data_IF_966931181629
#
_entry.id   IF_966931181629
#
_cell.length_a   1.000
_cell.length_b   1.000
_cell.length_c   1.000
_cell.angle_alpha   90.00
_cell.angle_beta   90.00
_cell.angle_gamma   90.00
#
_symmetry.space_group_name_H-M   'P 1'
#
loop_
_entity.id
_entity.type
_entity.pdbx_description
1 polymer ?
#
# COMPACT_ATOMS: atom_id res chain seq x y z
N UNK A 1 -9.05 -12.47 9.62
CA UNK A 1 -8.63 -12.51 10.96
C UNK A 1 -7.67 -11.30 10.77
N UNK A 2 -7.96 -9.97 11.09
CA UNK A 2 -6.81 -9.09 11.43
C UNK A 2 -5.92 -8.83 12.06
N UNK A 3 -5.88 -8.99 13.19
CA UNK A 3 -5.44 -9.14 14.57
C UNK A 3 -4.49 -10.35 14.18
N UNK A 4 -3.03 -9.82 14.93
CA UNK A 4 -1.53 -10.93 15.29
C UNK A 4 -2.39 -11.23 16.40
N UNK A 5 -2.70 -12.20 16.86
CA UNK A 5 -3.31 -12.77 18.07
C UNK A 5 -2.22 -13.21 18.93
N UNK A 6 -3.00 -12.93 20.19
CA UNK A 6 -1.69 -12.81 21.49
C UNK A 6 -0.25 -13.72 21.36
N UNK A 7 -0.50 -14.80 21.10
CA UNK A 7 1.21 -16.03 20.62
C UNK A 7 1.50 -15.54 19.65
N UNK A 8 1.06 -14.98 18.76
CA UNK A 8 1.64 -14.64 17.47
C UNK A 8 2.34 -12.66 17.94
N UNK A 9 1.80 -11.99 18.22
CA UNK A 9 2.08 -10.77 19.07
C UNK A 9 3.53 -10.79 19.86
N UNK A 10 3.20 -11.88 21.41
CA UNK A 10 4.35 -12.35 22.00
C UNK A 10 5.65 -12.76 21.20
N UNK A 11 5.17 -13.34 20.10
CA UNK A 11 6.05 -13.82 19.44
C UNK A 11 7.49 -12.85 18.64
N UNK A 12 6.31 -11.58 17.91
CA UNK A 12 6.95 -10.86 17.40
C UNK A 12 7.98 -10.21 18.39
N UNK A 13 7.26 -9.62 19.02
CA UNK A 13 8.13 -8.62 20.42
C UNK A 13 9.37 -9.82 20.81
N UNK A 14 9.33 -10.68 21.09
CA UNK A 14 10.28 -11.72 21.65
C UNK A 14 12.04 -11.45 20.52
N UNK A 15 11.06 -11.18 19.16
CA UNK A 15 12.13 -11.22 18.28
C UNK A 15 12.67 -9.63 17.47
N UNK A 16 11.75 -8.91 19.03
CA UNK A 16 12.08 -7.31 19.21
C UNK A 16 11.78 -6.37 17.71
N UNK A 17 10.65 -7.15 17.49
CA UNK A 17 9.34 -6.20 16.63
C UNK A 17 8.61 -5.64 17.71
N UNK A 18 8.39 -4.06 17.06
CA UNK A 18 7.25 -3.19 17.25
C UNK A 18 5.83 -3.35 16.56
N UNK A 19 4.84 -3.78 17.36
CA UNK A 19 3.48 -4.08 16.80
C UNK A 19 2.94 -3.01 16.55
N UNK A 20 2.43 -2.39 15.50
CA UNK A 20 1.68 -0.82 15.38
C UNK A 20 0.35 -1.42 14.83
N UNK A 21 -0.74 -1.74 15.66
CA UNK A 21 -2.21 -1.79 15.52
C UNK A 21 -2.64 -0.49 15.13
N UNK A 22 -3.44 -0.26 13.79
CA UNK A 22 -3.81 0.90 13.33
C UNK A 22 -5.33 0.81 13.85
N UNK A 23 -5.56 1.73 14.58
CA UNK A 23 -7.13 1.39 15.09
C UNK A 23 -7.80 2.50 14.14
N UNK A 24 -9.60 2.32 14.09
CA UNK A 24 -10.09 3.28 13.04
C UNK A 24 -10.22 4.86 13.45
N UNK A 25 -9.94 5.05 14.86
CA UNK A 25 -10.48 6.30 15.21
C UNK A 25 -9.18 6.92 15.21
N UNK A 26 -8.64 6.51 15.86
CA UNK A 26 -7.10 7.24 15.93
C UNK A 26 -6.30 7.67 15.16
N UNK A 27 -6.28 6.33 14.03
CA UNK A 27 -5.00 5.95 12.96
C UNK A 27 -5.57 6.35 11.68
N UNK A 28 -6.32 5.59 11.37
CA UNK A 28 -7.49 5.87 10.00
C UNK A 28 -8.34 6.87 9.61
N UNK A 29 -9.44 7.31 10.47
CA UNK A 29 -10.39 8.50 10.54
C UNK A 29 -9.60 9.28 10.07
N UNK A 30 -9.00 10.03 11.05
CA UNK A 30 -7.78 11.35 10.73
C UNK A 30 -8.05 11.46 9.46
N UNK A 31 -7.59 10.71 9.09
CA UNK A 31 -6.58 10.30 7.60
C UNK A 31 -7.65 10.19 6.46
N UNK A 32 -8.76 10.20 6.40
CA UNK A 32 -10.13 9.97 5.18
C UNK A 32 -10.29 11.67 4.98
N UNK A 33 -9.63 12.05 4.45
CA UNK A 33 -9.66 13.35 3.51
C UNK A 33 -10.32 12.88 2.28
N UNK A 34 -10.57 14.40 1.39
CA UNK A 34 -10.79 14.11 0.51
C UNK A 34 -11.84 12.96 -0.39
N UNK A 35 -11.41 12.55 -1.29
CA UNK A 35 -11.93 11.31 -1.61
C UNK A 35 -12.80 9.93 -0.50
N UNK A 36 -12.04 9.89 0.50
CA UNK A 36 -12.57 9.42 1.51
C UNK A 36 -13.68 9.98 1.93
N UNK A 37 -14.29 11.05 2.31
CA UNK A 37 -14.98 12.00 3.21
C UNK A 37 -16.39 11.57 2.95
N UNK A 38 -16.62 11.00 1.88
CA UNK A 38 -18.13 10.53 1.38
C UNK A 38 -18.60 8.98 2.04
N UNK A 39 -17.28 8.50 3.10
CA UNK A 39 -17.61 6.70 3.28
C UNK A 39 -17.86 6.91 4.33
N UNK A 40 -18.95 6.22 4.22
CA UNK A 40 -18.98 5.74 6.10
C UNK A 40 -18.70 3.84 6.17
N UNK A 41 -17.80 4.17 7.14
CA UNK A 41 -17.02 2.64 7.41
C UNK A 41 -18.08 1.95 8.71
N UNK A 42 -18.77 0.85 8.62
CA UNK A 42 -19.29 -0.19 9.39
C UNK A 42 -18.27 -0.64 10.46
N UNK A 43 -17.50 -0.01 11.00
CA UNK A 43 -16.17 0.01 12.31
C UNK A 43 -16.92 0.94 13.20
N UNK A 44 -16.46 -0.05 14.45
CA UNK A 44 -16.19 0.95 15.72
C UNK A 44 -15.14 1.41 16.33
N UNK A 45 -15.21 2.46 17.19
CA UNK A 45 -14.02 3.33 17.61
C UNK A 45 -13.24 2.26 18.77
N UNK A 46 -12.07 2.08 18.21
CA UNK A 46 -10.95 1.02 18.93
C UNK A 46 -10.91 -0.16 17.94
N UNK A 47 -11.50 -0.45 16.67
CA UNK A 47 -11.81 -1.34 15.84
C UNK A 47 -10.29 -1.55 15.43
N UNK A 48 -9.59 -2.58 14.83
CA UNK A 48 -8.00 -2.55 14.18
C UNK A 48 -8.66 -2.64 12.66
N UNK A 49 -7.97 -1.28 12.01
CA UNK A 49 -8.04 -1.60 10.30
C UNK A 49 -7.20 -1.97 9.58
N UNK A 50 -5.66 -2.35 9.94
CA UNK A 50 -4.66 -2.88 9.64
C UNK A 50 -3.47 -2.84 11.30
N UNK A 51 -2.57 -3.94 10.34
CA UNK A 51 -1.62 -3.98 11.42
C UNK A 51 -0.07 -3.75 11.18
N UNK A 52 1.01 -3.83 11.68
CA UNK A 52 2.27 -3.81 11.23
C UNK A 52 2.99 -3.92 12.31
N UNK A 53 4.04 -4.68 11.94
CA UNK A 53 5.19 -5.00 12.84
C UNK A 53 6.18 -4.20 12.55
N UNK A 54 7.04 -3.39 13.15
CA UNK A 54 8.11 -2.85 12.60
C UNK A 54 9.81 -3.41 13.56
N UNK A 55 10.76 -4.15 12.82
CA UNK A 55 11.40 -4.56 13.61
C UNK A 55 13.00 -3.53 13.40
N UNK A 56 13.39 -2.80 14.25
CA UNK A 56 14.13 -1.58 14.08
C UNK A 56 15.36 -1.82 15.16
N UNK A 57 16.31 -2.94 14.44
CA UNK A 57 17.60 -3.22 15.48
C UNK A 57 18.68 -1.81 15.32
N UNK A 58 19.80 -1.73 15.95
CA UNK A 58 20.54 -0.60 15.77
C UNK A 58 22.20 -1.42 15.10
N UNK A 59 21.72 -2.22 14.45
CA UNK A 59 22.72 -3.03 13.30
C UNK A 59 21.83 -3.61 12.21
N UNK A 60 22.32 -3.37 11.21
CA UNK A 60 22.19 -3.88 9.72
C UNK A 60 21.99 -5.71 9.40
N UNK A 61 22.93 -6.02 10.28
CA UNK A 61 23.08 -7.45 10.31
C UNK A 61 21.86 -8.18 10.97
N UNK A 62 21.61 -7.16 11.72
CA UNK A 62 20.36 -7.95 13.10
C UNK A 62 18.89 -7.48 12.12
N UNK A 63 18.41 -7.20 10.98
CA UNK A 63 17.19 -6.25 10.32
C UNK A 63 16.75 -7.55 10.28
N UNK A 64 15.41 -7.87 10.55
CA UNK A 64 14.32 -8.71 10.14
C UNK A 64 13.53 -7.70 9.36
N UNK A 65 12.74 -8.56 8.42
CA UNK A 65 11.29 -7.79 7.30
C UNK A 65 10.85 -7.04 7.93
N UNK A 66 10.24 -5.62 8.12
CA UNK A 66 8.86 -5.05 8.81
C UNK A 66 7.65 -6.08 7.74
N UNK A 67 6.65 -5.85 9.01
CA UNK A 67 5.83 -7.07 7.94
C UNK A 67 4.34 -5.66 7.99
N UNK A 68 3.31 -5.82 7.23
CA UNK A 68 2.33 -5.53 6.88
C UNK A 68 1.02 -6.42 6.78
N UNK A 69 -0.27 -5.97 7.11
CA UNK A 69 -1.33 -7.28 6.92
C UNK A 69 -2.43 -5.87 6.76
N UNK A 70 -3.15 -5.88 5.84
CA UNK A 70 -3.93 -5.08 5.63
C UNK A 70 -5.26 -5.54 4.81
N UNK A 71 -6.83 -5.68 5.46
CA UNK A 71 -7.46 -6.19 4.87
C UNK A 71 -8.75 -4.75 3.81
N UNK A 72 -9.60 -5.63 3.50
CA UNK A 72 -10.44 -4.47 2.63
C UNK A 72 -11.34 -4.36 3.75
N UNK A 73 -12.25 -3.32 3.50
CA UNK A 73 -13.14 -2.50 4.47
C UNK A 73 -14.40 -2.55 3.84
N UNK A 74 -15.87 -2.90 4.62
CA UNK A 74 -17.41 -2.59 4.04
C UNK A 74 -17.04 -1.32 4.38
N UNK A 75 -17.72 -0.34 3.57
CA UNK A 75 -18.10 0.91 3.55
C UNK A 75 -19.70 1.51 3.36
N UNK A 76 -20.13 2.41 3.05
CA UNK A 76 -21.34 2.68 2.38
C UNK A 76 -20.92 4.30 1.72
N UNK A 77 -21.14 4.53 0.51
CA UNK A 77 -20.91 5.74 -0.17
C UNK A 77 -21.87 6.32 -0.04
N UNK A 78 -21.67 7.60 0.54
CA UNK A 78 -23.17 8.74 0.95
C UNK A 78 -23.49 9.34 -0.24
N UNK A 79 -22.25 9.67 -1.36
CA UNK A 79 -23.04 10.72 -2.43
C UNK A 79 -23.66 9.44 -3.18
N UNK A 80 -23.73 8.22 -3.24
CA UNK A 80 -24.30 7.42 -4.42
C UNK A 80 -25.00 6.73 -3.42
N UNK A 81 -25.41 6.60 -2.40
CA UNK A 81 -25.94 5.74 -1.64
C UNK A 81 -26.63 4.47 -2.04
N UNK A 82 -24.81 3.50 -1.60
CA UNK A 82 -24.57 2.61 -1.90
C UNK A 82 -23.49 2.18 -1.65
N UNK A 83 -23.82 0.91 -1.20
CA UNK A 83 -22.94 -0.46 -0.53
C UNK A 83 -21.76 -0.63 -1.09
N UNK A 84 -20.32 -0.47 -0.62
CA UNK A 84 -18.95 -0.74 -1.28
C UNK A 84 -18.42 -1.37 -0.78
N UNK A 85 -17.13 -2.16 -1.11
CA UNK A 85 -15.81 -2.79 -0.76
C UNK A 85 -14.49 -1.41 -0.63
N UNK A 86 -14.37 -0.73 0.48
CA UNK A 86 -13.04 -0.30 -0.24
C UNK A 86 -11.75 -1.33 -0.30
N UNK A 87 -10.84 -1.19 -1.37
CA UNK A 87 -9.75 -1.81 -1.25
C UNK A 87 -8.79 -1.01 -0.44
N UNK A 88 -8.57 -2.19 1.06
CA UNK A 88 -7.76 -1.30 1.79
C UNK A 88 -6.45 -0.62 1.68
N UNK A 89 -6.07 0.12 2.51
CA UNK A 89 -4.61 0.89 2.32
C UNK A 89 -4.25 0.68 3.34
N UNK A 90 -2.33 1.61 3.20
CA UNK A 90 -1.94 2.12 4.61
C UNK A 90 -2.02 3.32 4.77
N UNK A 91 -2.76 4.31 4.31
CA UNK A 91 -3.00 5.60 4.05
C UNK A 91 -2.22 6.31 4.25
N UNK A 92 -0.86 5.49 3.12
CA UNK A 92 0.39 6.28 3.03
C UNK A 92 0.61 7.16 3.65
N UNK A 93 2.67 7.28 3.61
CA UNK A 93 3.10 7.87 4.54
C UNK A 93 4.11 8.66 3.59
N UNK A 94 4.79 9.67 4.06
CA UNK A 94 5.98 10.14 3.15
C UNK A 94 7.59 9.73 4.40
N UNK A 95 8.76 9.00 2.96
CA UNK A 95 10.05 9.06 3.41
C UNK A 95 10.58 10.48 3.26
N UNK A 96 11.12 11.07 4.15
CA UNK A 96 12.20 12.18 3.83
C UNK A 96 13.08 12.03 2.91
N UNK A 97 13.94 12.68 2.42
CA UNK A 97 14.80 12.81 1.77
C UNK A 97 16.27 12.06 2.23
N UNK A 98 16.99 11.06 2.21
CA UNK A 98 18.19 10.92 2.73
C UNK A 98 19.38 10.19 2.02
N UNK A 99 20.69 9.89 2.59
CA UNK A 99 21.47 10.09 1.60
C UNK A 99 21.61 8.95 0.77
N UNK A 100 20.54 7.93 1.53
CA UNK A 100 21.00 6.91 0.92
C UNK A 100 19.48 6.85 -0.21
N UNK A 101 19.97 6.10 -1.84
CA UNK A 101 18.91 6.53 -2.65
C UNK A 101 17.89 5.39 -2.62
N UNK A 102 18.18 4.51 -1.66
CA UNK A 102 17.13 3.26 -1.53
C UNK A 102 16.86 3.53 -0.05
N UNK A 103 15.28 3.83 -0.07
CA UNK A 103 14.77 3.46 1.69
C UNK A 103 14.32 2.03 2.00
N UNK A 104 13.56 1.68 0.98
CA UNK A 104 13.01 0.25 1.10
C UNK A 104 12.85 -0.50 -0.17
N UNK A 105 12.95 -1.45 0.41
CA UNK A 105 12.49 -3.10 -0.45
C UNK A 105 11.09 -3.34 -0.36
N UNK A 106 10.04 -3.51 -0.76
CA UNK A 106 8.79 -4.72 -0.47
C UNK A 106 8.94 -5.88 -1.19
N UNK A 107 8.66 -6.71 -0.85
CA UNK A 107 7.63 -8.20 -1.37
C UNK A 107 6.61 -8.28 -1.10
N UNK A 108 5.37 -8.17 -2.48
CA UNK A 108 4.35 -8.47 -2.14
C UNK A 108 4.36 -9.86 -1.70
N UNK A 109 3.07 -10.23 -0.82
CA UNK A 109 2.76 -12.07 -0.32
C UNK A 109 1.52 -12.48 -0.81
N UNK A 110 0.59 -11.26 -1.24
CA UNK A 110 -0.45 -11.65 -2.48
C UNK A 110 -0.47 -10.61 -2.87
N UNK A 111 -1.95 -10.50 -4.10
CA UNK A 111 -2.30 -9.44 -4.94
C UNK A 111 -2.38 -8.45 -4.45
N UNK A 112 -1.95 -7.48 -4.72
CA UNK A 112 -1.87 -5.89 -4.41
C UNK A 112 -1.26 -4.64 -5.47
N UNK A 113 -1.32 -3.60 -4.55
CA UNK A 113 -0.29 -2.34 -5.30
C UNK A 113 0.03 -1.32 -4.40
N UNK A 114 1.00 -0.93 -5.09
CA UNK A 114 1.80 0.49 -4.41
C UNK A 114 1.40 1.86 -4.85
N UNK A 115 0.55 2.68 -4.71
CA UNK A 115 0.96 4.20 -5.38
C UNK A 115 2.15 4.34 -4.74
N UNK A 116 3.42 5.38 -5.67
CA UNK A 116 4.48 6.27 -5.38
C UNK A 116 4.76 7.13 -5.89
N UNK A 117 4.79 8.34 -5.06
CA UNK A 117 5.17 9.79 -5.93
C UNK A 117 6.47 10.41 -5.17
N UNK A 118 7.21 10.77 -6.32
CA UNK A 118 8.62 10.74 -5.58
C UNK A 118 9.12 12.56 -5.94
N UNK A 119 9.46 13.06 -5.07
CA UNK A 119 10.09 14.57 -5.31
C UNK A 119 10.96 14.41 -6.76
N UNK A 120 10.23 15.53 -7.65
CA UNK A 120 10.89 15.30 -8.47
C UNK A 120 10.58 14.85 -9.95
N UNK A 121 10.18 13.52 -9.63
CA UNK A 121 9.19 12.78 -10.79
C UNK A 121 8.12 13.44 -10.95
N UNK A 122 8.34 13.21 -12.78
CA UNK A 122 7.10 13.56 -13.48
C UNK A 122 5.61 12.81 -12.92
N UNK A 123 5.39 11.98 -12.51
CA UNK A 123 4.98 10.84 -12.48
C UNK A 123 4.27 10.46 -10.94
N UNK A 124 3.23 10.20 -10.83
CA UNK A 124 2.95 9.24 -9.99
C UNK A 124 2.78 7.88 -10.87
N UNK A 125 3.13 6.99 -9.50
CA UNK A 125 3.11 5.73 -10.41
C UNK A 125 2.70 4.82 -9.54
N UNK A 126 1.89 3.76 -10.01
CA UNK A 126 1.25 2.68 -9.50
C UNK A 126 1.69 1.44 -9.98
N UNK A 127 2.50 0.86 -8.73
CA UNK A 127 3.27 -0.40 -9.32
C UNK A 127 2.03 -1.56 -8.74
N UNK A 128 1.20 -2.45 -9.70
CA UNK A 128 0.62 -3.47 -9.46
C UNK A 128 1.44 -4.78 -8.90
N UNK A 129 1.15 -5.37 -8.52
CA UNK A 129 1.92 -6.42 -7.48
C UNK A 129 1.22 -7.83 -7.44
N UNK A 130 1.82 -8.97 -8.08
CA UNK A 130 0.95 -10.41 -7.74
C UNK A 130 2.13 -11.18 -6.44
N UNK A 131 1.48 -11.76 -6.02
CA UNK A 131 2.56 -12.64 -5.01
C UNK A 131 4.04 -12.84 -5.57
N UNK A 132 4.96 -12.64 -5.15
CA UNK A 132 6.43 -12.56 -4.73
C UNK A 132 7.22 -11.08 -5.48
N UNK A 133 5.96 -10.25 -5.94
CA UNK A 133 6.05 -8.87 -6.87
C UNK A 133 7.16 -8.27 -5.63
N UNK A 134 8.13 -6.92 -6.33
CA UNK A 134 8.67 -6.59 -5.42
C UNK A 134 9.09 -4.64 -6.07
N UNK A 135 9.11 -4.23 -4.90
CA UNK A 135 8.89 -2.61 -5.38
C UNK A 135 10.06 -2.12 -4.52
N UNK A 136 11.02 -1.22 -5.17
CA UNK A 136 12.10 -0.64 -4.63
C UNK A 136 11.36 1.06 -4.06
N UNK A 137 11.68 1.22 -3.48
CA UNK A 137 11.52 3.04 -2.71
C UNK A 137 12.63 3.59 -2.33
N UNK A 138 12.92 4.86 -3.66
CA UNK A 138 13.84 5.88 -3.04
C UNK A 138 13.74 6.70 -2.06
N UNK A 139 14.21 7.68 -1.69
CA UNK A 139 14.45 8.39 -0.55
C UNK A 139 13.10 9.42 -1.60
N UNK A 140 12.69 10.56 -0.34
CA UNK A 140 11.88 11.43 -0.90
C UNK A 140 10.70 11.34 -1.66
N UNK A 141 10.05 10.17 -1.58
CA UNK A 141 8.83 9.30 -1.87
C UNK A 141 7.58 9.21 -0.95
N UNK A 142 6.52 9.65 -1.36
CA UNK A 142 5.56 9.51 -0.54
C UNK A 142 4.71 8.09 -1.13
N UNK A 143 4.36 7.27 -0.61
CA UNK A 143 3.80 5.74 -0.95
C UNK A 143 2.49 5.40 -0.17
N UNK A 144 1.61 4.51 -0.77
CA UNK A 144 0.73 4.12 -0.05
C UNK A 144 0.46 2.90 -0.71
N UNK A 145 0.20 1.38 -0.06
CA UNK A 145 0.14 0.25 0.00
C UNK A 145 -1.35 0.21 -0.60
N UNK A 146 -2.12 -0.92 -1.35
CA UNK A 146 -3.29 -1.55 -1.41
C UNK A 146 -3.25 -2.73 -1.34
N UNK A 147 -4.95 -3.70 -0.85
CA UNK A 147 -5.09 -4.80 -1.27
C UNK A 147 -5.88 -4.69 -2.51
N UNK A 148 -5.37 -5.78 -3.36
CA UNK A 148 -6.39 -6.24 -4.48
C UNK A 148 -6.77 -7.76 -4.53
N UNK A 149 -6.32 -8.34 -3.50
CA UNK A 149 -6.87 -9.54 -3.38
C UNK A 149 -8.36 -9.70 -2.50
N UNK A 150 -8.53 -10.54 -2.35
CA UNK A 150 -9.80 -11.48 -1.29
C UNK A 150 -9.60 -11.29 -0.19
N UNK A 151 -8.45 -11.82 -0.04
CA UNK A 151 -7.74 -11.92 1.58
C UNK A 151 -7.21 -10.69 2.11
N UNK A 152 -6.71 -10.00 3.18
CA UNK A 152 -5.80 -9.54 3.36
C UNK A 152 -4.85 -9.38 2.65
N UNK A 153 -3.88 -8.32 2.29
CA UNK A 153 -2.38 -7.78 1.23
C UNK A 153 -1.40 -8.33 2.57
N UNK A 154 -0.82 -9.40 2.60
CA UNK A 154 0.65 -9.39 3.45
C UNK A 154 1.61 -8.95 2.25
N UNK A 155 2.39 -8.04 3.39
CA UNK A 155 3.94 -7.55 2.87
C UNK A 155 5.07 -7.97 3.71
N UNK A 156 6.01 -7.85 3.04
CA UNK A 156 7.36 -8.03 3.47
C UNK A 156 7.91 -6.70 3.20
N UNK A 157 8.74 -6.07 3.93
CA UNK A 157 9.76 -5.16 3.82
C UNK A 157 11.02 -4.91 4.80
N UNK A 158 12.36 -4.45 3.72
CA UNK A 158 13.59 -3.88 4.18
C UNK A 158 13.88 -2.68 4.21
N UNK A 159 13.17 -2.31 5.55
CA UNK A 159 13.66 -0.13 5.89
C UNK A 159 14.93 0.10 6.20
N UNK A 160 15.42 1.01 5.61
CA UNK A 160 17.14 1.37 5.49
C UNK A 160 17.00 2.25 6.76
N UNK A 161 16.39 1.96 8.12
CA UNK A 161 16.50 3.38 9.30
C UNK A 161 17.34 3.02 10.50
N UNK A 162 18.63 2.67 10.49
CA UNK A 162 19.43 1.57 11.01
C UNK A 162 19.84 2.91 12.33
N UNK A 163 19.72 4.28 11.89
CA UNK A 163 20.38 5.44 12.28
C UNK A 163 19.21 6.70 13.29
N UNK A 164 17.82 5.66 13.02
CA UNK A 164 16.91 6.36 13.63
C UNK A 164 16.18 7.33 13.31
N UNK A 165 16.98 8.16 11.93
CA UNK A 165 16.46 9.61 11.00
C UNK A 165 15.44 9.27 10.08
N UNK A 166 14.88 7.74 9.59
CA UNK A 166 14.19 7.70 8.69
C UNK A 166 12.63 7.38 9.18
N UNK A 167 11.77 8.32 9.84
CA UNK A 167 10.69 8.25 10.30
C UNK A 167 9.89 8.53 9.14
N UNK A 168 8.71 7.52 9.10
CA UNK A 168 7.69 7.72 8.24
C UNK A 168 6.74 9.03 8.73
N UNK A 169 6.17 9.79 7.98
CA UNK A 169 5.76 10.55 8.11
C UNK A 169 4.53 11.19 7.69
N UNK A 170 3.45 11.00 8.54
CA UNK A 170 1.61 11.35 8.28
C UNK A 170 1.51 13.02 7.67
N UNK A 171 2.40 13.48 7.85
CA UNK A 171 1.86 15.08 7.55
C UNK A 171 1.01 15.11 6.65
N UNK A 172 1.36 14.88 5.28
CA UNK A 172 1.10 14.73 3.98
C UNK A 172 -0.79 13.89 3.84
N UNK A 173 -0.66 12.86 4.78
CA UNK A 173 -2.12 12.06 4.53
C UNK A 173 -2.56 12.72 5.57
N UNK A 174 -2.01 13.81 6.84
CA UNK A 174 -3.00 14.48 7.60
C UNK A 174 -3.56 15.80 6.94
N UNK A 175 -3.22 16.29 6.06
CA UNK A 175 -3.64 17.58 5.27
C UNK A 175 -4.73 16.74 4.09
N UNK A 176 -3.94 15.61 3.59
CA UNK A 176 -4.54 15.22 2.17
C UNK A 176 -5.46 13.95 1.76
N UNK A 177 -4.96 13.51 2.94
CA UNK A 177 -5.59 11.82 2.91
C UNK A 177 -4.19 11.11 1.75
N UNK A 178 -4.46 9.72 1.65
CA UNK A 178 -4.33 8.82 0.56
C UNK A 178 -4.03 9.51 -0.71
N UNK A 179 -3.09 9.68 -1.80
CA UNK A 179 -3.61 10.17 -3.22
C UNK A 179 -4.43 9.23 -3.77
N UNK A 180 -4.78 8.50 -3.43
CA UNK A 180 -6.27 7.42 -4.41
C UNK A 180 -7.02 6.64 -3.28
N UNK A 181 -8.50 6.36 -3.56
CA UNK A 181 -9.46 6.27 -3.15
C UNK A 181 -9.61 4.87 -4.35
N UNK A 182 -9.37 3.77 -4.00
CA UNK A 182 -10.04 2.16 -4.41
C UNK A 182 -10.87 2.00 -4.21
N UNK A 183 -12.19 1.54 -4.79
CA UNK A 183 -13.58 1.00 -4.49
C UNK A 183 -13.82 -0.34 -5.12
N UNK A 184 -14.53 -1.26 -4.51
CA UNK A 184 -15.20 -2.20 -5.36
C UNK A 184 -16.76 -1.94 -5.13
N UNK A 185 -17.81 -2.11 -6.22
CA UNK A 185 -19.13 -2.07 -6.40
C UNK A 185 -19.18 -3.31 -6.92
N UNK A 186 -20.07 -3.99 -5.72
CA UNK A 186 -20.53 -5.14 -5.87
C UNK A 186 -21.95 -5.73 -6.90
N UNK A 187 -22.48 -4.67 -7.22
CA UNK A 187 -23.67 -4.82 -7.50
C UNK A 187 -22.80 -4.03 -9.33
N UNK A 188 -22.64 -3.60 -9.50
CA UNK A 188 -21.86 -3.21 -11.05
C UNK A 188 -20.71 -3.87 -11.21
N UNK A 189 -20.25 -4.52 -10.53
CA UNK A 189 -19.03 -5.34 -11.04
C UNK A 189 -17.93 -4.58 -11.49
N UNK A 190 -17.43 -3.81 -10.69
CA UNK A 190 -16.22 -2.97 -10.97
C UNK A 190 -15.57 -2.44 -10.27
N UNK A 191 -14.37 -1.84 -9.89
CA UNK A 191 -13.47 -2.00 -9.19
C UNK A 191 -13.40 0.09 -9.84
N UNK A 192 -13.50 1.32 -8.74
CA UNK A 192 -13.03 2.28 -9.36
C UNK A 192 -11.92 2.56 -8.64
N UNK A 193 -11.06 3.30 -9.59
CA UNK A 193 -9.90 4.25 -8.95
C UNK A 193 -10.66 5.74 -9.06
N UNK A 194 -10.29 6.35 -7.85
CA UNK A 194 -10.70 8.45 -7.74
C UNK A 194 -9.41 8.76 -7.28
N UNK A 195 -9.04 9.19 -8.24
CA UNK A 195 -7.76 10.54 -7.28
C UNK A 195 -8.54 11.12 -6.63
N UNK A 196 -7.49 11.39 -5.50
CA UNK A 196 -8.34 12.33 -4.13
C UNK A 196 -7.81 13.73 -4.56
N UNK A 197 -8.92 14.37 -4.77
CA UNK A 197 -8.88 15.59 -5.46
C UNK A 197 -7.83 17.20 -4.72
N UNK A 198 -7.45 16.31 -3.09
CA UNK A 198 -6.45 17.01 -2.75
C UNK A 198 -4.98 16.85 -3.21
N UNK A 199 -5.13 16.00 -4.10
CA UNK A 199 -3.79 15.74 -4.68
C UNK A 199 -3.20 16.17 -5.81
N UNK A 200 -4.34 16.86 -6.67
CA UNK A 200 -4.48 17.30 -7.82
C UNK A 200 -3.60 18.40 -7.73
N UNK A 201 -2.56 19.02 -8.49
CA UNK A 201 -2.29 20.04 -9.05
C UNK A 201 -1.77 21.20 -7.85
N UNK A 202 -1.50 20.26 -6.61
CA UNK A 202 -0.75 21.09 -5.36
C UNK A 202 0.49 21.59 -6.05
N UNK A 203 0.65 22.62 -5.45
CA UNK A 203 1.94 23.82 -5.45
C UNK A 203 3.20 22.96 -5.05
N UNK A 204 3.84 21.64 -4.73
CA UNK A 204 4.41 21.23 -3.92
C UNK A 204 5.07 20.22 -5.39
N UNK A 205 6.37 19.36 -5.08
CA UNK A 205 6.51 18.88 -5.72
C UNK A 205 6.26 17.34 -5.94
N UNK A 206 4.98 17.07 -5.42
CA UNK A 206 4.22 15.80 -5.27
C UNK A 206 2.80 15.84 -5.67
N UNK A 207 2.06 15.52 -5.87
CA UNK A 207 0.73 14.99 -6.40
C UNK A 207 0.68 14.87 -8.03
N UNK A 208 -0.43 14.63 -8.12
CA UNK A 208 -1.13 14.70 -9.63
C UNK A 208 -1.08 15.57 -10.80
N UNK A 209 -0.34 15.72 -11.92
CA UNK A 209 -0.57 17.19 -12.60
C UNK A 209 -1.37 16.74 -13.73
N UNK A 210 -2.97 17.12 -13.83
CA UNK A 210 -3.96 17.47 -14.60
C UNK A 210 -4.03 18.55 -15.27
N UNK A 211 -4.01 18.42 -16.58
CA UNK A 211 -4.55 19.80 -17.16
C UNK A 211 -5.92 20.34 -16.91
N UNK A 212 -6.33 21.69 -16.58
CA UNK A 212 -7.74 21.96 -16.11
C UNK A 212 -8.85 21.71 -17.06
N UNK A 213 -8.31 20.60 -17.83
CA UNK A 213 -10.04 20.35 -18.53
C UNK A 213 -10.25 19.02 -18.10
N UNK A 214 -11.51 19.11 -17.37
CA UNK A 214 -12.68 17.99 -16.48
C UNK A 214 -11.99 17.00 -15.26
N UNK A 215 -13.12 17.44 -14.65
CA UNK A 215 -12.99 16.90 -13.37
C UNK A 215 -14.01 15.47 -13.15
N UNK A 216 -14.12 15.31 -14.34
CA UNK A 216 -13.91 13.78 -14.71
C UNK A 216 -13.17 12.59 -15.51
N UNK A 217 -11.94 13.81 -15.26
CA UNK A 217 -10.66 12.34 -15.50
C UNK A 217 -9.66 12.22 -14.67
N UNK A 218 -10.73 12.34 -13.03
CA UNK A 218 -10.46 11.65 -12.03
C UNK A 218 -10.50 10.03 -11.83
N UNK A 219 -10.62 9.47 -12.56
CA UNK A 219 -11.71 8.27 -12.57
C UNK A 219 -11.03 7.02 -13.26
N UNK A 220 -10.80 5.86 -12.74
CA UNK A 220 -10.32 4.57 -13.62
C UNK A 220 -11.83 3.38 -12.85
N UNK A 221 -12.25 3.19 -14.40
CA UNK A 221 -13.38 1.95 -13.86
C UNK A 221 -12.58 0.69 -14.55
N UNK A 222 -12.50 -0.37 -13.65
CA UNK A 222 -12.16 -1.84 -14.21
C UNK A 222 -13.59 -2.61 -14.13
N UNK A 223 -14.00 -3.03 -15.12
CA UNK A 223 -14.64 -4.03 -14.98
C UNK A 223 -14.62 -5.32 -14.14
N UNK A 224 -14.82 -5.59 -13.26
CA UNK A 224 -14.25 -6.67 -12.18
C UNK A 224 -15.78 -7.25 -11.72
N UNK A 225 -15.92 -8.58 -11.76
CA UNK A 225 -16.71 -9.44 -11.43
C UNK A 225 -16.83 -9.77 -9.92
N UNK A 226 -17.45 -9.94 -8.88
CA UNK A 226 -17.56 -10.79 -7.52
C UNK A 226 -16.84 -12.24 -7.65
N UNK A 227 -17.18 -12.86 -8.48
CA UNK A 227 -15.85 -14.23 -8.91
C UNK A 227 -14.77 -13.85 -9.00
N UNK A 228 -14.20 -13.23 -9.80
CA UNK A 228 -13.12 -12.14 -10.49
C UNK A 228 -12.28 -11.46 -9.46
N UNK A 229 -12.77 -10.76 -7.99
CA UNK A 229 -12.84 -10.11 -7.74
C UNK A 229 -12.28 -10.72 -6.25
N UNK A 230 -13.32 -12.09 -5.63
CA UNK A 230 -12.49 -13.17 -4.97
C UNK A 230 -11.44 -14.08 -5.58
N UNK A 231 -11.29 -13.90 -6.75
CA UNK A 231 -10.23 -14.63 -7.08
C UNK A 231 -8.85 -13.54 -7.49
N UNK A 232 -8.79 -12.71 -6.56
CA UNK A 232 -7.77 -10.95 -6.96
C UNK A 232 -7.39 -11.19 -8.29
N UNK A 233 -8.32 -11.25 -9.45
CA UNK A 233 -8.03 -10.66 -10.56
C UNK A 233 -7.86 -9.29 -11.03
N UNK A 234 -8.13 -8.72 -10.27
CA UNK A 234 -7.87 -7.25 -10.49
C UNK A 234 -6.62 -6.62 -10.96
N UNK A 235 -5.60 -7.26 -10.57
CA UNK A 235 -3.92 -7.22 -10.76
C UNK A 235 -3.88 -7.63 -12.26
N UNK A 236 -4.29 -9.11 -12.31
CA UNK A 236 -4.08 -8.98 -14.12
C UNK A 236 -5.40 -8.66 -14.99
N UNK A 237 -6.14 -8.15 -14.54
CA UNK A 237 -6.52 -7.12 -15.23
C UNK A 237 -5.74 -5.87 -15.97
N UNK A 238 -5.63 -4.90 -14.62
CA UNK A 238 -4.80 -3.81 -14.99
C UNK A 238 -3.67 -4.46 -15.91
N UNK A 239 -2.78 -5.26 -15.63
CA UNK A 239 -1.82 -5.70 -16.40
C UNK A 239 -1.82 -5.98 -18.05
N UNK A 240 -3.13 -7.01 -18.39
CA UNK A 240 -3.17 -6.95 -19.47
C UNK A 240 -3.50 -6.74 -20.39
N UNK A 241 -5.22 -5.10 -19.85
CA UNK A 241 -6.00 -4.53 -20.69
C UNK A 241 -5.19 -3.28 -20.85
N UNK A 242 -4.95 -3.03 -22.33
CA UNK A 242 -4.43 -1.62 -22.84
C UNK A 242 -5.34 -0.45 -22.60
N UNK A 243 -6.30 -0.71 -22.81
CA UNK A 243 -7.59 0.31 -22.32
C UNK A 243 -7.19 0.34 -21.08
N UNK A 244 -7.62 -0.02 -19.82
CA UNK A 244 -7.40 0.09 -18.59
C UNK A 244 -5.90 1.14 -18.34
N UNK A 245 -4.91 0.52 -18.91
CA UNK A 245 -3.62 1.33 -18.58
C UNK A 245 -3.48 3.05 -19.56
N UNK A 246 -3.97 2.81 -20.77
CA UNK A 246 -4.53 4.27 -21.44
C UNK A 246 -5.29 5.66 -20.28
N UNK A 247 -6.52 4.65 -19.60
CA UNK A 247 -6.94 5.12 -19.11
C UNK A 247 -6.13 5.75 -17.70
N UNK A 248 -4.95 5.40 -16.72
CA UNK A 248 -4.51 5.80 -15.72
C UNK A 248 -3.51 6.40 -16.48
N UNK A 249 -2.86 5.99 -17.58
CA UNK A 249 -2.15 7.66 -18.44
C UNK A 249 -2.41 8.73 -18.02
N UNK A 250 -4.09 8.74 -18.66
CA UNK A 250 -4.77 9.90 -19.27
C UNK A 250 -4.96 10.57 -17.75
N UNK A 251 -5.03 9.99 -17.03
CA UNK A 251 -5.34 10.73 -14.94
C UNK A 251 -3.90 10.95 -14.47
N UNK A 252 -3.00 10.94 -15.58
CA UNK A 252 -1.89 11.12 -15.03
C UNK A 252 -1.04 9.98 -14.18
N UNK A 253 -1.01 9.23 -13.96
CA UNK A 253 -0.74 7.86 -13.22
C UNK A 253 -0.02 6.57 -14.17
N UNK A 254 1.39 6.75 -14.18
CA UNK A 254 1.77 5.52 -14.54
C UNK A 254 1.98 4.17 -14.36
N UNK A 255 1.20 3.08 -14.91
CA UNK A 255 1.47 1.73 -14.14
C UNK A 255 2.31 1.16 -14.69
N UNK A 256 3.02 0.33 -12.92
CA UNK A 256 4.55 -0.38 -13.63
C UNK A 256 3.69 -1.81 -12.79
N UNK A 257 4.56 -2.95 -13.41
CA UNK A 257 4.69 -3.88 -12.74
C UNK A 257 5.55 -4.51 -11.73
N UNK A 258 5.11 -4.56 -10.75
CA UNK A 258 6.33 -5.17 -9.78
C UNK A 258 7.03 -6.46 -9.85
N UNK A 259 8.17 -6.22 -9.74
CA UNK A 259 9.13 -7.26 -10.33
C UNK A 259 9.33 -8.47 -9.29
N UNK A 260 9.09 -10.12 -10.14
CA UNK A 260 9.87 -10.56 -9.44
C UNK A 260 11.28 -11.10 -9.24
N UNK A 261 12.55 -9.99 -9.85
CA UNK A 261 13.92 -9.50 -9.42
C UNK A 261 14.07 -8.79 -10.04
N UNK A 262 14.71 -7.97 -8.15
CA UNK A 262 15.37 -6.48 -8.86
C UNK A 262 16.78 -6.88 -8.71
N UNK A 263 17.33 -5.98 -9.97
CA UNK A 263 19.08 -6.16 -9.59
C UNK A 263 19.40 -4.77 -8.80
N UNK A 264 20.05 -4.40 -7.68
CA UNK A 264 20.53 -3.40 -7.38
C UNK A 264 22.37 -3.58 -7.23
N UNK A 265 22.75 -3.02 -8.15
CA UNK A 265 23.76 -2.59 -8.32
C UNK A 265 24.72 -4.39 -9.26
N UNK A 266 25.58 -4.69 -7.96
CA UNK A 266 26.10 -5.74 -8.27
C UNK A 266 25.23 -7.07 -8.06
N UNK A 267 23.73 -6.68 -6.94
CA UNK A 267 23.17 -7.78 -6.02
C UNK A 267 21.96 -7.78 -7.03
N UNK A 268 21.66 -9.31 -7.15
CA UNK A 268 20.13 -9.40 -7.24
C UNK A 268 19.13 -9.89 -6.58
N UNK A 269 18.43 -9.44 -5.81
CA UNK A 269 17.20 -10.36 -5.59
C UNK A 269 16.24 -10.75 -6.06
N UNK A 270 16.29 -12.13 -6.56
CA UNK A 270 15.57 -13.47 -6.60
C UNK A 270 14.55 -14.27 -6.15
N UNK A 271 15.15 -14.10 -4.72
CA UNK A 271 15.18 -15.09 -3.78
C UNK A 271 14.17 -14.25 -3.15
N UNK A 272 13.06 -14.59 -2.33
CA UNK A 272 12.05 -14.51 -1.71
C UNK A 272 12.26 -14.28 -0.02
N UNK A 273 12.01 -12.54 0.35
CA UNK A 273 12.73 -11.98 1.95
C UNK A 273 12.69 -13.02 2.47
N UNK A 274 11.44 -13.79 3.05
CA UNK A 274 11.45 -14.65 3.97
C UNK A 274 12.83 -15.83 3.91
N UNK A 275 13.05 -16.29 2.98
CA UNK A 275 14.16 -16.97 2.13
C UNK A 275 15.37 -16.11 2.55
N UNK A 276 15.60 -14.81 1.79
CA UNK A 276 17.19 -14.30 2.56
C UNK A 276 17.44 -14.57 4.21
N UNK A 277 15.99 -14.11 5.07
CA UNK A 277 16.27 -14.22 6.65
C UNK A 277 16.61 -14.96 7.22
N UNK A 278 15.88 -16.71 6.29
CA UNK A 278 16.29 -17.56 6.72
C UNK A 278 17.94 -18.08 6.63
N UNK A 279 17.86 -17.86 5.66
CA UNK A 279 19.47 -18.03 4.91
C UNK A 279 20.46 -17.20 6.13
N UNK A 280 20.23 -16.49 6.49
CA UNK A 280 21.01 -15.32 7.31
C UNK A 280 21.04 -15.81 8.32
N UNK A 281 20.48 -16.80 8.79
CA UNK A 281 19.79 -17.78 10.08
C UNK A 281 19.03 -17.29 10.68
N UNK A 282 17.95 -16.51 10.41
CA UNK A 282 17.01 -15.92 11.13
C UNK A 282 15.40 -16.80 11.43
N UNK A 283 15.08 -16.78 12.61
CA UNK A 283 13.81 -17.59 12.80
C UNK A 283 12.21 -17.25 12.53
N UNK A 284 12.37 -16.53 11.25
CA UNK A 284 11.20 -15.90 10.70
C UNK A 284 10.06 -17.10 9.93
N UNK A 285 11.02 -18.57 10.12
CA UNK A 285 9.67 -19.49 9.07
C UNK A 285 8.43 -19.74 10.46
N UNK A 286 8.33 -19.67 11.42
CA UNK A 286 6.98 -20.08 12.15
C UNK A 286 6.27 -18.44 12.48
N UNK A 287 6.90 -17.54 12.12
CA UNK A 287 5.91 -16.12 11.92
C UNK A 287 4.89 -16.30 10.93
N UNK A 288 4.85 -16.95 9.61
CA UNK A 288 4.58 -16.38 8.64
C UNK A 288 3.23 -17.67 8.14
N UNK A 289 4.00 -18.52 8.69
CA UNK A 289 2.78 -20.84 8.12
C UNK A 289 1.31 -19.99 9.44
N UNK A 290 1.23 -19.08 9.89
CA UNK A 290 0.36 -18.46 11.19
C UNK A 290 -0.72 -17.32 10.90
N UNK A 291 -0.19 -16.72 9.88
CA UNK A 291 -1.01 -15.45 9.74
C UNK A 291 -1.66 -15.68 8.58
#
# INVERSE_FOLDING_TARGET
MIKMEGMHQLMLESLGYKVHDRLFDCSFRKLCKGAYEKLRFDLQEGELVYTGAAHNPKSREAKLPNITIIPNLPAHDSEKDEDVIVFGSSMGHYQQNHESPIMEIYEFKSAGAMVVDCEGDDNVNLFVANKGGKVIIPSGCNMTLYNFGAFPLQTLDFSNNYDGNNESHKHLQEESGPIMLVTYLPFKGAAIFEINPLWINREDSLGIKLWDVYNEQRFVVVPLTMTEHDQGKLTDKILNDNYIKAKFSEIGVTLREAKQSLSLEDITIDTPLEQLAVAMGKPLHHCFELM
#
